data_IF_984831033050
#
_entry.id   IF_984831033050
#
_cell.length_a   1.000
_cell.length_b   1.000
_cell.length_c   1.000
_cell.angle_alpha   90.00
_cell.angle_beta   90.00
_cell.angle_gamma   90.00
#
_symmetry.space_group_name_H-M   'P 1'
#
loop_
_entity.id
_entity.type
_entity.pdbx_description
1 polymer ?
#
# COMPACT_ATOMS: atom_id res chain seq x y z
N UNK A 1 -9.85 37.04 -27.68
CA UNK A 1 -9.40 35.59 -28.05
C UNK A 1 -7.94 35.72 -27.75
N UNK A 2 -7.31 35.78 -26.38
CA UNK A 2 -6.06 36.18 -26.06
C UNK A 2 -5.50 34.84 -25.03
N UNK A 3 -4.35 34.96 -25.15
CA UNK A 3 -3.23 34.45 -23.81
C UNK A 3 -3.45 33.20 -23.68
N UNK A 4 -2.95 32.21 -24.56
CA UNK A 4 -2.88 30.88 -24.78
C UNK A 4 -1.18 30.29 -25.87
N UNK A 5 -0.22 30.28 -25.63
CA UNK A 5 0.97 29.64 -26.41
C UNK A 5 1.88 28.78 -25.74
N UNK A 6 0.54 27.62 -26.80
CA UNK A 6 0.97 26.45 -26.83
C UNK A 6 2.64 26.56 -27.23
N UNK A 7 3.94 26.59 -26.55
CA UNK A 7 4.87 26.58 -27.18
C UNK A 7 5.48 25.43 -28.09
N UNK A 8 5.31 24.56 -27.46
CA UNK A 8 5.19 23.45 -28.62
C UNK A 8 4.69 21.88 -27.85
N UNK A 9 4.23 20.96 -29.15
CA UNK A 9 3.89 19.79 -28.76
C UNK A 9 5.05 18.67 -28.95
N UNK A 10 5.12 18.05 -27.64
CA UNK A 10 6.42 16.96 -27.98
C UNK A 10 5.75 15.29 -28.51
N UNK A 11 6.19 15.05 -29.17
CA UNK A 11 6.09 13.68 -29.17
C UNK A 11 7.23 12.66 -28.09
N UNK A 12 5.93 12.00 -27.45
CA UNK A 12 6.45 11.19 -26.29
C UNK A 12 6.74 9.57 -26.95
N UNK A 13 7.72 9.05 -27.07
CA UNK A 13 7.87 7.74 -27.14
C UNK A 13 7.11 6.23 -26.45
N UNK A 14 5.40 6.88 -26.00
CA UNK A 14 4.62 6.46 -25.42
C UNK A 14 2.97 6.42 -26.14
N UNK A 15 2.33 5.35 -26.85
CA UNK A 15 1.48 5.34 -27.52
C UNK A 15 0.43 5.78 -26.81
N UNK A 16 -0.29 7.33 -27.62
CA UNK A 16 -1.72 7.67 -26.47
C UNK A 16 -1.19 9.27 -25.14
N UNK A 17 0.28 8.99 -25.20
CA UNK A 17 0.75 10.25 -24.42
C UNK A 17 1.22 11.33 -25.24
N UNK A 18 0.26 12.59 -24.97
CA UNK A 18 1.01 13.44 -25.58
C UNK A 18 1.82 14.88 -24.51
N UNK A 19 3.19 15.54 -24.78
CA UNK A 19 3.31 16.15 -23.88
C UNK A 19 3.19 17.98 -24.47
N UNK A 20 3.04 18.83 -23.66
CA UNK A 20 2.86 20.01 -23.96
C UNK A 20 3.42 21.14 -23.16
N UNK A 21 4.78 21.77 -23.69
CA UNK A 21 4.69 23.01 -23.36
C UNK A 21 4.00 23.72 -23.41
N UNK A 22 3.64 24.86 -22.23
CA UNK A 22 2.96 25.96 -22.84
C UNK A 22 3.41 27.41 -21.90
N UNK A 23 3.85 28.61 -22.34
CA UNK A 23 4.24 29.63 -21.62
C UNK A 23 2.67 30.22 -21.56
N UNK A 24 2.44 30.48 -19.70
CA UNK A 24 1.45 31.71 -19.62
C UNK A 24 1.86 32.69 -18.60
N UNK A 25 1.24 33.55 -18.33
CA UNK A 25 1.31 35.03 -17.55
C UNK A 25 0.36 34.58 -16.13
N UNK A 26 -0.63 33.59 -16.21
CA UNK A 26 -1.87 33.40 -15.81
C UNK A 26 -1.29 32.64 -14.36
N UNK A 27 -2.15 32.69 -12.98
CA UNK A 27 -2.08 32.36 -12.00
C UNK A 27 -2.43 30.99 -12.19
N UNK A 28 -2.72 29.62 -12.11
CA UNK A 28 -3.15 28.08 -11.80
C UNK A 28 -3.45 28.40 -10.45
N UNK A 29 -4.91 27.93 -10.23
CA UNK A 29 -4.74 27.26 -8.50
C UNK A 29 -4.53 25.76 -8.87
N UNK A 30 -4.15 25.64 -7.22
CA UNK A 30 -3.47 24.03 -6.73
C UNK A 30 -4.50 22.70 -7.32
N UNK A 31 -5.92 23.28 -8.15
CA UNK A 31 -6.03 21.94 -8.96
C UNK A 31 -6.13 22.00 -10.27
N UNK A 32 -5.47 22.78 -11.18
CA UNK A 32 -5.31 22.93 -12.84
C UNK A 32 -4.67 21.24 -12.91
N UNK A 33 -4.34 20.40 -12.75
CA UNK A 33 -3.91 18.90 -13.14
C UNK A 33 -5.66 18.13 -13.34
N UNK A 34 -6.61 18.94 -13.11
CA UNK A 34 -8.37 17.83 -13.82
C UNK A 34 -8.16 18.12 -15.03
N UNK A 35 -7.13 19.33 -15.48
CA UNK A 35 -7.96 19.73 -16.69
C UNK A 35 -6.37 19.74 -18.38
N UNK A 36 -5.18 20.06 -17.18
CA UNK A 36 -4.18 19.96 -18.22
C UNK A 36 -3.23 18.30 -18.22
N UNK A 37 -3.53 17.54 -17.12
CA UNK A 37 -3.05 16.27 -16.69
C UNK A 37 -1.47 16.70 -15.78
N UNK A 38 -0.87 15.62 -15.54
CA UNK A 38 0.21 15.58 -14.91
C UNK A 38 1.47 16.53 -15.45
N UNK A 39 1.87 18.19 -14.81
CA UNK A 39 2.21 18.88 -15.04
C UNK A 39 3.75 19.34 -14.46
N UNK A 40 4.85 19.60 -14.50
CA UNK A 40 6.12 20.49 -14.39
C UNK A 40 6.40 21.85 -14.69
N UNK A 41 6.60 22.69 -13.95
CA UNK A 41 6.99 24.18 -13.84
C UNK A 41 8.38 24.05 -14.48
N UNK A 42 8.34 24.65 -15.56
CA UNK A 42 10.22 24.72 -16.13
C UNK A 42 10.39 25.92 -16.03
N UNK A 43 9.70 27.48 -15.48
CA UNK A 43 10.31 28.08 -15.58
C UNK A 43 9.06 29.10 -14.62
N UNK A 44 9.54 30.14 -13.56
CA UNK A 44 8.56 30.88 -13.04
C UNK A 44 8.52 30.03 -11.33
N UNK A 45 6.74 31.04 -10.78
CA UNK A 45 6.63 30.49 -9.33
C UNK A 45 5.23 30.98 -9.09
N UNK A 46 4.66 30.66 -8.38
CA UNK A 46 3.32 30.91 -7.90
C UNK A 46 3.84 31.14 -6.19
N UNK A 47 3.21 33.08 -5.92
CA UNK A 47 3.42 33.30 -4.37
C UNK A 47 2.00 32.76 -4.04
N UNK A 48 2.13 32.48 -3.20
CA UNK A 48 0.67 32.77 -2.13
C UNK A 48 0.46 33.81 -1.58
N UNK A 49 -1.17 34.42 -1.46
CA UNK A 49 -1.27 35.33 -0.98
C UNK A 49 -1.46 35.27 0.51
N UNK A 50 -1.16 34.91 1.47
CA UNK A 50 -1.01 34.61 2.86
C UNK A 50 0.19 35.59 2.90
N UNK A 51 1.49 35.67 2.59
CA UNK A 51 2.68 36.72 2.94
C UNK A 51 3.31 36.40 4.30
N UNK A 52 2.94 35.02 4.35
CA UNK A 52 3.80 34.80 5.96
C UNK A 52 4.33 33.18 5.37
N UNK A 53 5.71 33.10 5.30
CA UNK A 53 6.72 31.81 4.87
C UNK A 53 7.46 31.64 3.45
N UNK A 54 8.24 31.31 2.83
CA UNK A 54 9.08 30.99 1.80
C UNK A 54 8.01 30.16 1.08
N UNK A 55 7.93 31.38 -0.36
CA UNK A 55 7.29 30.72 -1.50
C UNK A 55 6.90 28.85 -1.76
N UNK A 56 6.24 28.07 -2.11
CA UNK A 56 6.30 26.84 -1.98
C UNK A 56 5.33 26.53 -3.89
N UNK A 57 6.29 26.73 -4.49
CA UNK A 57 6.33 26.05 -5.81
C UNK A 57 7.37 26.72 -6.80
N UNK A 58 8.49 26.38 -6.88
CA UNK A 58 9.54 26.95 -7.80
C UNK A 58 9.64 25.69 -9.33
N UNK A 59 10.29 26.12 -10.55
CA UNK A 59 10.73 25.54 -11.32
C UNK A 59 11.54 24.38 -10.70
N UNK A 60 10.21 23.28 -11.44
CA UNK A 60 10.81 21.69 -10.89
C UNK A 60 9.50 20.79 -9.91
N UNK A 61 8.83 21.81 -9.42
CA UNK A 61 8.13 21.32 -8.72
C UNK A 61 6.37 19.88 -9.38
N UNK A 62 6.52 18.73 -8.78
CA UNK A 62 5.44 18.32 -9.53
C UNK A 62 4.34 18.16 -8.25
N UNK A 63 3.29 18.48 -8.96
CA UNK A 63 2.17 18.54 -7.53
C UNK A 63 1.75 17.08 -7.81
N UNK A 64 1.99 16.14 -6.69
CA UNK A 64 2.42 14.81 -6.80
C UNK A 64 1.10 14.09 -5.54
N UNK A 65 0.50 13.06 -6.49
CA UNK A 65 -0.17 11.87 -6.34
C UNK A 65 -0.06 11.55 -5.01
N UNK A 66 1.11 11.38 -4.70
CA UNK A 66 1.31 10.80 -3.71
C UNK A 66 0.66 11.27 -2.41
N UNK A 67 0.76 12.61 -2.18
CA UNK A 67 0.68 13.54 -1.17
C UNK A 67 -0.69 13.20 -1.08
N UNK A 68 -1.33 13.08 -1.86
CA UNK A 68 -2.82 12.99 -1.55
C UNK A 68 -3.20 11.34 -0.96
N UNK A 69 -2.43 9.99 -1.56
CA UNK A 69 -2.26 8.76 -1.24
C UNK A 69 -2.37 8.90 0.07
N UNK A 70 -1.05 9.70 0.53
CA UNK A 70 -0.45 9.67 1.74
C UNK A 70 -1.46 9.86 3.39
N UNK A 71 -1.90 11.09 2.31
CA UNK A 71 -3.13 11.56 3.01
C UNK A 71 -4.46 10.77 3.37
N UNK A 72 -5.02 10.13 2.54
CA UNK A 72 -6.22 9.14 2.37
C UNK A 72 -5.17 7.56 3.11
N UNK A 73 -4.22 7.29 3.11
CA UNK A 73 -3.63 6.29 4.00
C UNK A 73 -3.44 6.87 5.46
N UNK A 74 -2.98 7.65 5.84
CA UNK A 74 -3.05 8.42 7.20
C UNK A 74 -4.61 7.95 8.15
N UNK A 75 -5.44 8.97 7.02
CA UNK A 75 -6.72 8.47 7.58
C UNK A 75 -7.33 7.43 7.74
N UNK A 76 -7.05 6.53 6.72
CA UNK A 76 -7.19 4.89 6.61
C UNK A 76 -7.24 4.24 7.72
N UNK A 77 -5.68 4.62 8.34
CA UNK A 77 -5.20 3.90 9.53
C UNK A 77 -6.04 4.53 10.64
N UNK A 78 -6.22 5.49 11.14
CA UNK A 78 -7.16 6.39 12.07
C UNK A 78 -8.16 5.75 11.90
N UNK A 79 -8.66 5.78 11.04
CA UNK A 79 -9.96 5.07 10.62
C UNK A 79 -10.30 3.18 11.44
N UNK A 80 -9.47 2.36 10.59
CA UNK A 80 -8.70 1.33 11.24
C UNK A 80 -8.65 1.04 12.56
N UNK A 81 -7.69 2.35 13.20
CA UNK A 81 -7.54 1.82 14.58
C UNK A 81 -8.99 2.58 15.48
N UNK A 82 -9.71 3.27 15.47
CA UNK A 82 -10.63 3.90 15.79
C UNK A 82 -11.98 2.70 15.67
N UNK A 83 -11.82 1.91 14.19
CA UNK A 83 -13.05 0.77 14.66
C UNK A 83 -12.06 -0.48 15.31
N UNK A 84 -11.18 -0.76 15.68
CA UNK A 84 -10.47 -1.58 16.15
C UNK A 84 -10.70 -1.20 17.93
N UNK A 85 -10.70 0.06 18.63
CA UNK A 85 -10.89 -0.11 19.54
C UNK A 85 -12.60 0.22 20.12
N UNK A 86 -13.18 0.99 18.54
CA UNK A 86 -14.77 0.90 19.30
C UNK A 86 -15.93 -0.73 19.53
N UNK A 87 -15.25 -1.18 18.16
CA UNK A 87 -15.90 -2.88 17.87
C UNK A 87 -15.83 -3.61 19.36
N UNK A 88 -17.09 -3.10 20.28
CA UNK A 88 -17.13 -3.68 21.74
C UNK A 88 -17.31 -5.63 22.08
N UNK A 89 -16.91 -5.87 20.60
CA UNK A 89 -16.50 -7.53 20.80
C UNK A 89 -16.79 -7.61 18.79
N UNK A 90 -15.43 -8.25 18.76
CA UNK A 90 -15.83 -9.36 17.34
C UNK A 90 -17.52 -9.69 17.28
N UNK A 91 -18.70 -9.66 16.99
CA UNK A 91 -19.64 -10.39 16.79
C UNK A 91 -19.33 -11.29 16.04
N UNK A 92 -18.48 -12.35 16.90
CA UNK A 92 -18.10 -13.60 16.23
C UNK A 92 -20.18 -13.76 15.63
N UNK A 93 -19.81 -14.29 14.32
CA UNK A 93 -21.53 -14.40 14.17
C UNK A 93 -21.40 -15.76 14.68
N UNK A 94 -22.33 -16.58 15.74
CA UNK A 94 -21.98 -17.06 16.33
C UNK A 94 -21.91 -18.70 15.33
N UNK A 95 -20.26 -18.91 15.89
CA UNK A 95 -19.59 -19.82 14.77
C UNK A 95 -20.43 -21.31 15.15
N UNK A 96 -21.03 -21.30 14.24
CA UNK A 96 -21.49 -23.01 14.60
C UNK A 96 -20.47 -23.85 14.47
N UNK A 97 -20.22 -24.37 15.65
CA UNK A 97 -19.06 -25.19 16.28
C UNK A 97 -18.99 -26.28 15.50
N UNK A 98 -19.96 -26.80 13.94
CA UNK A 98 -19.63 -27.49 13.14
C UNK A 98 -18.35 -27.71 12.53
N UNK A 99 -17.67 -28.69 12.71
CA UNK A 99 -16.57 -28.67 12.01
C UNK A 99 -16.66 -28.86 10.58
N UNK A 100 -15.89 -27.47 10.24
CA UNK A 100 -16.02 -27.12 8.30
C UNK A 100 -15.14 -28.02 7.87
N UNK A 101 -15.26 -29.55 6.66
CA UNK A 101 -14.51 -29.74 6.57
C UNK A 101 -13.36 -29.15 5.81
N UNK A 102 -11.89 -29.79 6.13
CA UNK A 102 -10.62 -29.72 5.66
C UNK A 102 -10.93 -28.87 3.93
N UNK A 103 -11.32 -29.38 3.53
CA UNK A 103 -11.27 -29.08 1.92
C UNK A 103 -12.26 -28.04 1.45
N UNK A 104 -13.02 -27.80 2.24
CA UNK A 104 -14.04 -26.34 2.29
C UNK A 104 -12.88 -25.26 2.42
N UNK A 105 -12.15 -25.66 3.35
CA UNK A 105 -11.31 -24.45 4.12
C UNK A 105 -10.10 -24.08 2.56
N UNK A 106 -9.41 -25.41 2.21
CA UNK A 106 -8.26 -25.50 1.23
C UNK A 106 -9.17 -25.18 0.06
N UNK A 107 -10.41 -25.02 -0.76
CA UNK A 107 -11.04 -24.29 -1.60
C UNK A 107 -10.99 -23.00 -1.67
N UNK A 108 -11.82 -22.57 -0.49
CA UNK A 108 -12.23 -21.00 0.20
C UNK A 108 -11.07 -20.09 -0.01
N UNK A 109 -9.72 -20.22 -0.38
CA UNK A 109 -8.64 -19.03 -0.29
C UNK A 109 -7.36 -19.50 -0.93
N UNK A 110 -7.29 -21.13 -0.65
CA UNK A 110 -5.28 -21.48 -1.18
C UNK A 110 -4.86 -20.58 -2.22
N UNK A 111 -5.88 -21.47 -3.42
CA UNK A 111 -5.64 -21.32 -4.80
C UNK A 111 -5.93 -20.27 -6.08
N UNK A 112 -6.21 -19.22 -5.35
CA UNK A 112 -5.82 -17.93 -5.91
C UNK A 112 -5.37 -16.85 -5.28
N UNK A 113 -4.06 -16.67 -4.67
CA UNK A 113 -3.48 -15.85 -4.50
C UNK A 113 -2.16 -15.69 -5.41
N UNK A 114 -2.20 -14.94 -6.40
CA UNK A 114 -1.44 -14.58 -7.24
C UNK A 114 -0.17 -13.63 -6.84
N UNK A 115 -0.57 -13.21 -5.95
CA UNK A 115 0.68 -12.12 -5.12
C UNK A 115 1.61 -12.57 -4.74
N UNK A 116 1.61 -13.81 -3.91
CA UNK A 116 2.72 -14.85 -3.85
C UNK A 116 3.40 -15.51 -5.26
N UNK A 117 2.46 -15.82 -5.77
CA UNK A 117 3.03 -16.49 -7.22
C UNK A 117 4.39 -16.06 -7.46
N UNK A 118 3.57 -14.05 -8.32
CA UNK A 118 4.63 -13.04 -8.49
C UNK A 118 5.85 -12.70 -7.37
N UNK A 119 5.48 -13.49 -6.24
CA UNK A 119 7.01 -12.62 -5.43
C UNK A 119 7.65 -14.08 -5.79
N UNK A 120 7.53 -15.14 -6.04
CA UNK A 120 8.69 -16.18 -6.24
C UNK A 120 8.73 -15.93 -7.41
N UNK A 121 8.34 -15.63 -8.46
CA UNK A 121 8.55 -15.60 -9.71
C UNK A 121 9.53 -14.15 -10.20
N UNK A 122 9.57 -13.33 -9.44
CA UNK A 122 10.46 -12.28 -9.42
C UNK A 122 11.80 -12.08 -8.47
N UNK A 123 11.33 -12.92 -7.34
CA UNK A 123 12.76 -12.84 -6.42
C UNK A 123 13.76 -14.38 -6.89
N UNK A 124 13.08 -15.66 -6.88
CA UNK A 124 13.78 -16.84 -7.25
C UNK A 124 14.94 -16.85 -7.94
N UNK A 125 14.79 -16.14 -9.42
CA UNK A 125 15.75 -16.01 -9.97
C UNK A 125 17.24 -15.18 -9.58
N UNK A 126 17.23 -14.36 -8.29
CA UNK A 126 18.02 -13.55 -7.48
C UNK A 126 18.74 -14.44 -6.73
N UNK A 127 18.24 -15.83 -6.60
CA UNK A 127 19.13 -16.60 -5.75
C UNK A 127 19.85 -17.78 -5.99
N UNK A 128 19.54 -17.76 -7.76
CA UNK A 128 20.46 -18.75 -8.76
C UNK A 128 21.53 -17.84 -9.36
N UNK A 129 22.52 -18.50 -9.22
CA UNK A 129 23.84 -18.30 -9.77
C UNK A 129 23.28 -18.11 -11.72
N UNK A 130 23.29 -17.00 -12.51
CA UNK A 130 23.41 -16.73 -13.76
C UNK A 130 24.38 -18.19 -14.77
N UNK A 131 25.35 -18.04 -13.97
CA UNK A 131 26.58 -18.91 -14.60
C UNK A 131 25.92 -20.88 -15.04
N UNK A 132 24.86 -20.82 -14.69
CA UNK A 132 24.00 -22.83 -14.49
C UNK A 132 23.25 -22.67 -13.76
N UNK A 133 22.15 -21.93 -14.85
CA UNK A 133 20.77 -21.88 -14.45
C UNK A 133 20.30 -23.68 -14.51
N UNK A 134 20.15 -24.29 -13.65
CA UNK A 134 19.60 -25.77 -13.30
C UNK A 134 18.07 -25.35 -13.24
N UNK A 135 17.59 -25.58 -13.69
CA UNK A 135 16.43 -26.20 -13.52
C UNK A 135 15.70 -26.79 -11.77
N UNK A 136 16.42 -28.31 -12.03
CA UNK A 136 16.27 -29.12 -10.66
C UNK A 136 16.98 -28.08 -9.55
N UNK A 137 17.82 -27.33 -9.63
CA UNK A 137 18.24 -25.80 -8.27
C UNK A 137 16.96 -25.04 -7.82
N UNK A 138 16.44 -24.81 -8.78
CA UNK A 138 15.38 -23.78 -8.74
C UNK A 138 13.94 -24.24 -8.08
N UNK A 139 13.52 -25.69 -8.59
CA UNK A 139 12.78 -26.60 -8.05
C UNK A 139 13.26 -27.44 -6.16
N UNK A 140 14.29 -27.56 -6.20
CA UNK A 140 14.80 -27.81 -5.03
C UNK A 140 14.88 -26.60 -3.94
N UNK A 141 15.01 -24.98 -3.85
CA UNK A 141 15.06 -23.96 -3.51
C UNK A 141 13.80 -23.79 -3.06
N UNK A 142 12.74 -23.88 -4.11
CA UNK A 142 11.59 -23.88 -3.78
C UNK A 142 10.86 -24.81 -3.39
N UNK A 143 11.31 -26.00 -3.28
CA UNK A 143 10.63 -27.14 -2.19
C UNK A 143 11.07 -26.80 -0.81
N UNK A 144 12.48 -26.43 -0.47
CA UNK A 144 12.62 -26.25 0.99
C UNK A 144 12.54 -24.89 1.47
N UNK A 145 12.05 -23.82 0.69
CA UNK A 145 11.25 -22.54 0.84
C UNK A 145 9.94 -23.17 1.66
N UNK A 146 9.26 -23.87 0.09
CA UNK A 146 7.68 -24.48 0.84
C UNK A 146 7.10 -24.87 1.41
N UNK A 147 8.23 -25.94 2.30
CA UNK A 147 8.68 -26.99 3.19
C UNK A 147 8.56 -26.24 4.63
N UNK A 148 9.40 -25.43 4.47
CA UNK A 148 10.08 -24.25 5.65
C UNK A 148 8.85 -23.66 5.72
N UNK A 149 8.04 -22.71 4.90
CA UNK A 149 7.04 -21.97 4.92
C UNK A 149 5.54 -22.94 6.03
N UNK A 150 5.68 -24.09 5.29
CA UNK A 150 4.72 -25.05 5.42
C UNK A 150 4.67 -25.69 7.16
N UNK A 151 5.99 -26.03 7.54
CA UNK A 151 6.18 -26.10 8.94
C UNK A 151 6.09 -24.91 9.72
N UNK A 152 6.43 -23.86 9.49
CA UNK A 152 5.77 -22.41 10.01
C UNK A 152 4.38 -22.23 10.37
N UNK A 153 3.54 -22.36 9.33
CA UNK A 153 1.94 -22.51 9.34
C UNK A 153 1.15 -23.39 10.42
N UNK A 154 2.39 -24.73 10.31
CA UNK A 154 1.88 -26.37 11.12
C UNK A 154 1.77 -25.41 12.38
N UNK A 155 3.11 -25.03 12.94
CA UNK A 155 3.66 -24.48 14.09
C UNK A 155 2.96 -23.51 15.07
N UNK A 156 2.50 -22.56 13.54
CA UNK A 156 1.57 -21.45 14.50
C UNK A 156 0.25 -21.50 14.34
N UNK A 157 -0.33 -22.46 13.92
CA UNK A 157 -2.14 -23.06 13.35
C UNK A 157 -1.54 -23.55 14.81
N UNK A 158 -0.94 -24.80 15.08
CA UNK A 158 -0.96 -25.17 16.26
C UNK A 158 -0.98 -24.09 17.40
N UNK A 159 -0.02 -23.81 17.66
CA UNK A 159 -0.44 -22.46 18.73
C UNK A 159 -0.90 -21.48 18.93
N UNK A 160 -1.72 -21.17 17.74
CA UNK A 160 -3.01 -21.00 17.95
C UNK A 160 -3.82 -20.97 18.26
N UNK A 161 -4.48 -22.52 17.83
CA UNK A 161 -5.02 -23.65 18.58
C UNK A 161 -5.23 -23.78 19.84
N UNK A 162 -3.97 -23.37 20.07
CA UNK A 162 -3.39 -24.01 22.05
C UNK A 162 -3.50 -22.93 22.81
N UNK A 163 -3.82 -21.90 22.13
CA UNK A 163 -3.49 -20.34 22.45
C UNK A 163 -5.60 -20.07 22.56
N UNK A 164 -5.98 -20.43 21.81
CA UNK A 164 -7.58 -19.94 21.05
C UNK A 164 -8.50 -20.09 23.18
N UNK A 165 -7.95 -21.26 23.46
CA UNK A 165 -9.63 -21.28 24.41
C UNK A 165 -8.52 -20.55 25.55
N UNK A 166 -7.46 -20.19 25.80
CA UNK A 166 -7.30 -19.09 26.61
C UNK A 166 -7.79 -17.64 26.07
N UNK A 167 -7.11 -17.18 25.24
CA UNK A 167 -7.55 -16.30 24.72
C UNK A 167 -9.15 -16.04 24.64
N UNK A 168 -9.76 -16.61 24.51
CA UNK A 168 -10.97 -16.38 24.29
C UNK A 168 -12.08 -16.75 25.45
N UNK A 169 -10.96 -17.22 26.54
CA UNK A 169 -11.82 -17.10 27.90
C UNK A 169 -11.56 -16.16 28.97
N UNK A 170 -10.93 -15.28 28.01
CA UNK A 170 -10.42 -13.75 28.93
C UNK A 170 -10.81 -12.81 28.42
N UNK A 171 -11.91 -11.67 28.47
CA UNK A 171 -12.24 -11.03 27.94
C UNK A 171 -10.81 -9.64 27.80
N UNK A 172 -10.10 -9.51 29.14
CA UNK A 172 -9.34 -8.77 29.37
C UNK A 172 -8.36 -8.97 28.34
N UNK A 173 -7.72 -10.23 28.37
CA UNK A 173 -6.82 -10.59 26.85
C UNK A 173 -6.98 -9.82 25.84
N UNK A 174 -8.17 -10.27 25.71
CA UNK A 174 -8.92 -9.70 24.34
C UNK A 174 -9.21 -8.33 23.94
N UNK A 175 -9.33 -7.60 24.97
CA UNK A 175 -9.09 -5.87 24.95
C UNK A 175 -7.32 -5.40 25.12
N UNK A 176 -6.48 -6.13 25.22
CA UNK A 176 -5.50 -5.48 25.12
C UNK A 176 -4.61 -6.27 24.08
N UNK A 177 -5.40 -6.81 23.31
CA UNK A 177 -4.76 -7.80 22.60
C UNK A 177 -5.16 -6.57 21.24
N UNK A 178 -6.71 -6.32 21.23
CA UNK A 178 -7.41 -4.78 20.54
C UNK A 178 -6.45 -3.77 20.49
N UNK A 179 -6.11 -3.30 21.40
CA UNK A 179 -5.51 -2.24 22.10
C UNK A 179 -4.02 -1.79 21.07
N UNK A 180 -3.36 -3.10 21.29
CA UNK A 180 -2.29 -3.18 20.64
C UNK A 180 -2.65 -3.39 19.40
N UNK A 181 -3.14 -3.98 18.68
CA UNK A 181 -3.30 -3.63 17.05
C UNK A 181 -3.78 -2.15 17.02
N UNK A 182 -4.73 -1.65 17.80
CA UNK A 182 -5.19 -0.37 17.44
C UNK A 182 -3.55 0.46 17.71
N UNK A 183 -2.89 0.40 18.73
CA UNK A 183 -1.75 1.21 18.96
C UNK A 183 -0.56 1.28 17.40
N UNK A 184 -0.24 -0.03 17.44
CA UNK A 184 0.48 -0.59 15.76
C UNK A 184 -0.18 0.34 14.96
N UNK A 185 -1.91 0.17 14.14
CA UNK A 185 -2.18 1.57 13.53
C UNK A 185 -1.86 2.95 13.89
N UNK A 186 -2.38 3.32 15.00
CA UNK A 186 -1.83 4.49 15.09
C UNK A 186 -0.25 4.77 14.99
N UNK A 187 0.37 3.94 15.41
CA UNK A 187 2.05 4.59 14.82
C UNK A 187 2.31 4.44 13.69
N UNK A 188 1.86 3.68 13.00
CA UNK A 188 1.80 3.38 11.60
C UNK A 188 0.87 4.62 11.05
N UNK A 189 0.18 5.15 11.39
CA UNK A 189 -0.68 6.62 10.90
C UNK A 189 0.38 7.49 11.24
N UNK A 190 1.03 8.00 12.35
CA UNK A 190 1.34 8.62 12.92
C UNK A 190 3.45 9.03 12.40
N UNK A 191 3.69 7.58 11.84
CA UNK A 191 4.79 7.43 10.99
C UNK A 191 4.56 7.64 9.86
N UNK A 192 3.59 7.65 9.43
CA UNK A 192 3.51 7.89 7.68
C UNK A 192 2.74 9.35 7.89
N UNK A 193 2.40 9.59 8.41
CA UNK A 193 1.69 11.61 8.92
C UNK A 193 3.49 12.21 8.95
N UNK A 194 4.40 12.17 9.72
CA UNK A 194 5.56 12.72 10.19
C UNK A 194 6.73 12.05 9.20
N UNK A 195 6.85 11.10 7.95
CA UNK A 195 8.02 10.84 7.03
C UNK A 195 7.42 12.19 6.16
N UNK A 196 8.83 13.11 6.16
CA UNK A 196 9.11 13.60 5.32
C UNK A 196 9.61 13.29 3.89
N UNK A 197 9.49 13.26 2.69
CA UNK A 197 9.31 12.89 1.13
C UNK A 197 10.74 11.97 1.42
#
# INVERSE_FOLDING_TARGET
MAGWGCLASHATGVDGLVALSLASTRVFPRHSHDQYGIGLIAAGGQRSWSGIGRVDAMAGDIITVFQLLKLLGVAYLLYIAWSVLRSRGIALPAIDQTPLPARRLINGGVLLNPKLTLFFFAFLPQFVNASEPSLMHMLELSLAFMLMTFSVFIVYGLSAAAARQRVLARPQVLAWLRRSFASGFLALAVRLAITER
#
